data_IF_314638058486
#
_entry.id   IF_314638058486
#
_cell.length_a   1.000
_cell.length_b   1.000
_cell.length_c   1.000
_cell.angle_alpha   90.00
_cell.angle_beta   90.00
_cell.angle_gamma   90.00
#
_symmetry.space_group_name_H-M   'P 1'
#
loop_
_entity.id
_entity.type
_entity.pdbx_description
1 polymer ?
#
# COMPACT_ATOMS: atom_id res chain seq x y z
N UNK A 1 14.15 3.09 -35.11
CA UNK A 1 14.57 3.97 -34.77
C UNK A 1 13.23 4.66 -33.63
N UNK A 2 12.00 4.72 -34.03
CA UNK A 2 11.24 5.22 -33.22
C UNK A 2 11.02 4.84 -32.16
N UNK A 3 11.46 3.65 -31.27
CA UNK A 3 11.29 3.38 -29.77
C UNK A 3 12.23 4.35 -29.08
N UNK A 4 13.77 4.67 -29.93
CA UNK A 4 14.95 5.57 -28.82
C UNK A 4 14.47 6.58 -28.82
N UNK A 5 13.82 7.17 -29.87
CA UNK A 5 13.08 8.46 -29.65
C UNK A 5 12.02 8.91 -28.72
N UNK A 6 11.17 7.87 -28.77
CA UNK A 6 10.13 8.30 -27.68
C UNK A 6 10.90 7.37 -26.21
N UNK A 7 11.31 7.06 -25.70
CA UNK A 7 12.34 6.84 -24.85
C UNK A 7 13.13 7.94 -24.08
N UNK A 8 13.11 8.95 -25.45
CA UNK A 8 14.37 10.13 -25.16
C UNK A 8 13.13 11.08 -24.75
N UNK A 9 12.36 11.28 -24.64
CA UNK A 9 10.98 12.09 -24.83
C UNK A 9 10.17 11.76 -23.37
N UNK A 10 10.52 10.61 -23.15
CA UNK A 10 9.51 10.25 -21.75
C UNK A 10 10.26 10.04 -20.60
N UNK A 11 11.85 10.13 -21.03
CA UNK A 11 13.19 10.42 -19.95
C UNK A 11 13.02 11.91 -20.10
N UNK A 12 13.09 12.99 -20.77
CA UNK A 12 12.56 14.34 -20.66
C UNK A 12 11.80 14.61 -19.76
N UNK A 13 10.60 14.70 -20.25
CA UNK A 13 8.93 15.13 -19.52
C UNK A 13 9.13 14.26 -17.79
N UNK A 14 10.11 12.83 -17.89
CA UNK A 14 9.87 12.43 -16.12
C UNK A 14 10.88 13.17 -15.70
N UNK A 15 12.10 13.95 -16.20
CA UNK A 15 13.24 14.86 -15.59
C UNK A 15 12.49 15.94 -15.59
N UNK A 16 11.45 16.81 -16.17
CA UNK A 16 10.91 18.06 -15.68
C UNK A 16 9.95 17.92 -14.83
N UNK A 17 8.54 16.60 -14.68
CA UNK A 17 8.26 16.79 -13.53
C UNK A 17 8.85 15.17 -12.34
N UNK A 18 10.06 15.89 -12.49
CA UNK A 18 10.29 14.80 -11.33
C UNK A 18 10.30 15.08 -9.59
N UNK A 19 10.02 16.72 -10.04
CA UNK A 19 9.14 17.01 -8.14
C UNK A 19 7.99 16.28 -8.05
N UNK A 20 7.11 15.88 -8.96
CA UNK A 20 5.86 14.95 -8.31
C UNK A 20 6.11 13.51 -8.61
N UNK A 21 7.40 12.93 -8.41
CA UNK A 21 7.51 11.58 -7.96
C UNK A 21 8.37 11.18 -6.61
N UNK A 22 8.18 10.42 -5.91
CA UNK A 22 8.40 10.25 -4.66
C UNK A 22 9.78 8.85 -5.26
N UNK A 23 10.91 9.54 -5.21
CA UNK A 23 12.07 8.88 -5.52
C UNK A 23 12.84 7.89 -4.47
N UNK A 24 12.59 8.47 -3.45
CA UNK A 24 13.01 7.78 -1.55
C UNK A 24 11.83 7.73 -1.08
N UNK A 25 12.02 6.97 -0.09
CA UNK A 25 10.50 7.04 1.01
C UNK A 25 10.44 8.12 1.87
N UNK A 26 11.39 9.05 1.90
CA UNK A 26 11.39 10.29 2.59
C UNK A 26 10.36 11.16 1.61
N UNK A 27 10.18 11.06 0.35
CA UNK A 27 9.51 11.93 -0.39
C UNK A 27 8.10 11.34 -0.72
N UNK A 28 7.90 9.82 0.02
CA UNK A 28 6.43 10.07 0.14
C UNK A 28 5.71 10.71 1.17
N UNK A 29 4.83 11.41 0.62
CA UNK A 29 4.21 12.59 1.95
C UNK A 29 2.96 11.79 2.82
N UNK A 30 3.08 12.13 3.84
CA UNK A 30 1.86 11.32 4.70
C UNK A 30 0.53 11.92 4.16
N UNK A 31 -0.57 11.36 3.90
CA UNK A 31 -1.94 11.49 3.58
C UNK A 31 -2.21 12.34 4.77
N UNK A 32 -2.66 13.89 4.52
CA UNK A 32 -2.99 14.85 5.77
C UNK A 32 -4.82 14.28 5.61
N UNK A 33 -4.91 13.75 6.94
CA UNK A 33 -6.37 13.06 7.22
C UNK A 33 -7.48 14.25 7.01
N UNK A 34 -6.67 15.21 7.54
CA UNK A 34 -7.80 16.77 7.51
C UNK A 34 -8.51 16.71 5.85
N UNK A 35 -7.58 16.06 4.67
CA UNK A 35 -8.39 17.02 3.73
C UNK A 35 -9.08 15.29 2.89
N UNK A 36 -8.72 14.57 2.85
CA UNK A 36 -9.08 12.43 3.29
C UNK A 36 -9.45 12.04 3.88
N UNK A 37 -10.35 10.78 4.65
CA UNK A 37 -10.07 10.10 5.82
C UNK A 37 -11.40 9.06 4.44
N UNK A 38 -10.71 7.66 4.51
CA UNK A 38 -11.47 6.56 3.56
C UNK A 38 -12.17 6.08 4.92
N UNK A 39 -12.87 5.66 5.00
CA UNK A 39 -14.32 4.84 5.83
C UNK A 39 -14.12 3.57 5.38
N UNK A 40 -14.18 2.76 5.74
CA UNK A 40 -14.25 1.01 5.00
C UNK A 40 -15.55 1.19 5.26
N UNK A 41 -16.78 0.24 4.24
CA UNK A 41 -18.01 0.43 4.86
C UNK A 41 -17.77 -0.93 4.95
N UNK A 42 -18.78 -1.10 6.27
CA UNK A 42 -19.07 -2.16 6.82
C UNK A 42 -20.55 -3.10 6.66
N UNK A 43 -20.59 -4.40 6.79
CA UNK A 43 -21.87 -4.90 6.48
C UNK A 43 -22.34 -4.92 7.76
N UNK A 44 -24.00 -4.80 8.29
CA UNK A 44 -24.64 -4.37 8.74
C UNK A 44 -24.53 -5.19 10.20
N UNK A 45 -24.34 -6.30 9.89
CA UNK A 45 -24.32 -7.47 11.04
C UNK A 45 -22.53 -7.77 11.28
N UNK A 46 -21.73 -6.88 10.56
CA UNK A 46 -20.61 -7.23 10.76
C UNK A 46 -19.50 -6.81 12.25
N UNK A 47 -19.09 -8.18 12.71
CA UNK A 47 -18.07 -8.02 14.04
C UNK A 47 -17.11 -8.10 13.93
N UNK A 48 -16.07 -6.79 14.43
CA UNK A 48 -14.72 -6.80 14.76
C UNK A 48 -14.17 -8.15 14.88
N UNK A 49 -13.10 -8.60 14.13
CA UNK A 49 -12.16 -9.88 14.57
C UNK A 49 -11.27 -9.38 14.56
N UNK A 50 -10.09 -9.97 15.58
CA UNK A 50 -9.06 -9.83 16.25
C UNK A 50 -8.03 -11.53 15.73
N UNK A 51 -7.60 -11.65 14.72
CA UNK A 51 -6.64 -12.69 14.59
C UNK A 51 -5.84 -12.96 15.57
N UNK A 52 -5.78 -14.24 16.05
CA UNK A 52 -4.77 -15.04 16.76
C UNK A 52 -3.71 -14.66 16.61
N UNK A 53 -2.43 -14.04 17.09
CA UNK A 53 -1.12 -14.01 16.69
C UNK A 53 -0.41 -15.11 16.39
N UNK A 54 -0.36 -15.07 15.08
CA UNK A 54 0.63 -16.40 14.50
C UNK A 54 2.34 -16.18 15.01
N UNK A 55 2.46 -17.56 15.63
CA UNK A 55 4.33 -17.48 15.67
C UNK A 55 4.54 -17.21 14.05
N UNK A 56 5.97 -16.26 14.04
CA UNK A 56 6.48 -16.06 13.26
C UNK A 56 7.87 -16.83 13.70
N UNK A 57 8.54 -17.36 12.49
CA UNK A 57 9.98 -17.75 12.15
C UNK A 57 10.79 -17.07 13.18
N UNK A 58 11.86 -17.11 14.07
CA UNK A 58 12.45 -16.42 14.68
C UNK A 58 13.71 -16.30 13.71
N UNK A 59 13.98 -16.66 12.46
CA UNK A 59 14.56 -15.89 11.60
C UNK A 59 14.69 -15.03 10.65
N UNK A 60 12.94 -15.08 10.83
CA UNK A 60 12.12 -13.59 10.15
C UNK A 60 11.87 -12.37 10.84
N UNK A 61 11.88 -12.33 12.02
CA UNK A 61 11.94 -11.68 13.05
C UNK A 61 12.86 -10.25 12.74
N UNK A 62 14.13 -10.10 12.49
CA UNK A 62 14.65 -9.38 12.37
C UNK A 62 14.82 -8.67 10.80
N UNK A 63 14.00 -9.57 9.89
CA UNK A 63 13.43 -8.47 9.12
C UNK A 63 12.74 -8.00 8.63
N UNK A 64 11.72 -8.89 9.84
CA UNK A 64 9.88 -7.91 9.69
C UNK A 64 10.08 -6.92 10.67
N UNK A 65 10.90 -6.45 11.43
CA UNK A 65 11.16 -5.43 12.74
C UNK A 65 12.09 -4.05 11.62
N UNK A 66 12.83 -4.47 10.94
CA UNK A 66 13.41 -3.24 10.04
C UNK A 66 12.38 -2.86 8.90
N UNK A 67 11.35 -3.42 8.49
CA UNK A 67 10.02 -2.95 7.81
C UNK A 67 9.80 -1.93 8.47
N UNK A 68 9.43 -3.20 9.45
CA UNK A 68 7.98 -2.12 10.17
C UNK A 68 8.75 -0.45 10.75
N UNK A 69 10.18 -0.68 11.56
CA UNK A 69 10.83 0.24 12.04
C UNK A 69 10.47 1.59 10.46
N UNK A 70 10.68 1.24 9.11
CA UNK A 70 10.93 1.66 8.19
C UNK A 70 9.28 2.42 8.06
N UNK A 71 8.45 2.00 7.92
CA UNK A 71 7.19 1.82 7.95
C UNK A 71 6.72 3.46 9.25
N UNK A 72 7.63 3.14 10.42
CA UNK A 72 6.67 3.93 11.43
C UNK A 72 7.41 5.07 11.43
N UNK A 73 9.14 4.95 10.48
CA UNK A 73 10.21 6.62 10.66
C UNK A 73 9.29 7.37 9.48
N UNK A 74 8.90 6.96 8.18
CA UNK A 74 8.12 7.73 7.63
C UNK A 74 6.81 7.67 7.50
N UNK A 75 5.91 7.37 8.55
CA UNK A 75 5.00 8.15 8.95
C UNK A 75 3.81 7.20 8.42
N UNK A 76 4.16 6.07 7.70
CA UNK A 76 3.16 5.04 6.95
C UNK A 76 1.86 4.29 7.76
N UNK A 77 2.38 4.14 8.82
CA UNK A 77 2.21 3.23 10.19
C UNK A 77 2.18 4.30 11.44
N UNK A 78 1.29 3.96 12.31
CA UNK A 78 1.68 4.81 13.83
C UNK A 78 1.36 3.30 14.85
N UNK A 79 1.51 3.65 15.99
CA UNK A 79 1.35 2.73 17.04
C UNK A 79 -0.44 2.64 17.34
N UNK A 80 -0.87 1.84 17.86
CA UNK A 80 -2.32 2.64 18.64
C UNK A 80 -2.18 0.96 19.65
N UNK A 81 -2.98 1.53 20.54
CA UNK A 81 -2.85 0.98 21.63
C UNK A 81 -4.48 -0.17 21.65
N UNK A 82 -5.24 0.13 21.39
CA UNK A 82 -6.37 -0.30 21.27
C UNK A 82 -7.41 -0.31 20.37
N UNK A 83 -7.45 -1.50 19.30
CA UNK A 83 -8.35 -1.84 18.40
C UNK A 83 -9.09 -2.52 18.17
N UNK A 84 -10.71 -2.64 17.77
CA UNK A 84 -11.26 -4.08 17.46
C UNK A 84 -10.76 -4.53 16.67
N UNK A 85 -10.16 -4.30 15.23
CA UNK A 85 -9.70 -5.36 14.49
C UNK A 85 -8.60 -5.33 14.55
N UNK A 86 -7.98 -6.57 14.83
CA UNK A 86 -6.19 -7.09 14.62
C UNK A 86 -6.34 -8.24 13.88
N UNK A 87 -5.07 -7.21 12.51
CA UNK A 87 -4.76 -8.59 11.48
C UNK A 87 -3.13 -8.81 11.62
N UNK A 88 -2.75 -10.13 11.36
CA UNK A 88 -1.67 -10.59 11.33
C UNK A 88 -0.79 -10.02 9.79
N UNK A 89 0.44 -10.01 10.43
CA UNK A 89 1.69 -9.61 9.26
C UNK A 89 1.83 -10.89 8.72
N UNK A 90 2.34 -10.64 7.29
CA UNK A 90 2.33 -11.66 6.56
C UNK A 90 3.46 -11.38 6.22
N UNK A 91 5.02 -12.20 6.26
CA UNK A 91 5.93 -11.61 4.98
C UNK A 91 5.66 -12.76 3.49
N UNK A 92 6.10 -12.19 2.89
CA UNK A 92 6.03 -12.24 0.98
C UNK A 92 7.37 -12.29 0.91
N UNK A 93 7.67 -13.32 0.06
CA UNK A 93 9.03 -13.17 -0.88
C UNK A 93 8.43 -12.91 -2.47
N UNK A 94 9.00 -11.61 -2.54
CA UNK A 94 9.08 -11.18 -3.96
C UNK A 94 10.06 -12.17 -5.29
N UNK A 95 9.83 -11.46 -6.32
CA UNK A 95 10.32 -11.97 -7.23
C UNK A 95 11.73 -11.09 -7.49
N UNK A 96 12.34 -10.53 -6.96
CA UNK A 96 13.59 -9.76 -6.42
C UNK A 96 14.23 -10.71 -5.78
N UNK A 97 13.55 -11.73 -4.64
CA UNK A 97 14.17 -12.06 -3.31
C UNK A 97 14.12 -11.63 -2.58
N UNK A 98 13.67 -10.24 -2.72
CA UNK A 98 13.34 -9.44 -1.30
C UNK A 98 12.16 -10.35 -0.65
N UNK A 99 11.99 -9.60 0.77
CA UNK A 99 10.96 -9.49 2.03
C UNK A 99 10.23 -8.81 1.88
N UNK A 100 8.50 -8.61 1.29
CA UNK A 100 8.01 -8.00 1.46
C UNK A 100 6.88 -8.26 2.81
N UNK A 101 6.37 -7.10 3.47
CA UNK A 101 5.49 -7.24 4.10
C UNK A 101 4.04 -7.13 3.89
N UNK A 102 2.96 -7.88 4.48
CA UNK A 102 1.66 -7.87 4.01
C UNK A 102 0.57 -7.88 4.96
N UNK A 103 -0.53 -7.35 4.77
CA UNK A 103 -1.06 -7.40 6.24
C UNK A 103 -2.57 -8.57 5.14
N UNK A 104 -2.56 -9.46 6.34
CA UNK A 104 -3.56 -10.36 6.07
C UNK A 104 -5.41 -9.34 6.20
N UNK A 105 -5.97 -8.87 5.89
CA UNK A 105 -7.18 -8.30 5.69
C UNK A 105 -8.04 -9.23 5.16
N UNK A 106 -7.92 -10.40 5.25
CA UNK A 106 -9.11 -11.41 4.68
C UNK A 106 -10.64 -11.45 5.49
N UNK A 107 -10.18 -11.04 7.19
CA UNK A 107 -11.67 -11.06 8.10
C UNK A 107 -12.22 -9.84 7.82
N UNK A 108 -11.45 -8.52 7.51
CA UNK A 108 -11.73 -7.05 6.95
C UNK A 108 -12.51 -7.38 6.00
N UNK A 109 -11.76 -7.96 4.67
CA UNK A 109 -12.70 -7.95 3.29
C UNK A 109 -14.09 -8.27 3.51
N UNK A 110 -13.93 -9.80 4.13
CA UNK A 110 -15.27 -10.44 4.54
C UNK A 110 -16.37 -9.41 5.18
N UNK A 111 -15.37 -8.81 5.60
CA UNK A 111 -17.07 -8.16 6.54
C UNK A 111 -17.37 -6.64 5.94
N UNK A 112 -16.42 -6.18 4.77
CA UNK A 112 -16.34 -5.01 4.25
C UNK A 112 -17.86 -4.97 3.35
N UNK A 113 -18.68 -3.95 2.75
CA UNK A 113 -19.33 -4.44 1.64
C UNK A 113 -18.30 -3.58 0.59
N UNK A 114 -18.77 -4.49 -0.82
CA UNK A 114 -17.95 -3.96 -1.85
C UNK A 114 -18.56 -3.05 -2.46
N UNK A 115 -18.01 -2.06 -2.90
CA UNK A 115 -17.84 -0.99 -4.13
C UNK A 115 -18.26 -1.74 -5.76
N UNK A 116 -19.02 -1.78 -6.05
CA UNK A 116 -19.38 -2.13 -6.98
C UNK A 116 -19.12 -0.89 -8.49
N UNK A 117 -18.39 -0.01 -7.72
CA UNK A 117 -17.80 1.18 -9.01
C UNK A 117 -16.97 0.63 -9.45
N UNK A 118 -16.87 0.17 -11.16
CA UNK A 118 -15.83 -0.28 -12.23
C UNK A 118 -14.50 0.64 -12.22
N UNK A 119 -13.85 -0.13 -11.58
CA UNK A 119 -11.98 0.72 -11.80
C UNK A 119 -11.88 0.80 -13.13
N UNK A 120 -11.90 2.30 -13.49
CA UNK A 120 -11.57 2.42 -15.19
C UNK A 120 -9.96 1.27 -15.32
N UNK A 121 -9.86 1.13 -16.73
CA UNK A 121 -8.46 0.58 -17.42
C UNK A 121 -7.89 1.66 -17.84
N UNK A 122 -6.59 1.11 -17.30
CA UNK A 122 -5.51 2.33 -17.42
C UNK A 122 -5.89 2.98 -19.00
N UNK A 123 -6.12 1.72 -20.00
CA UNK A 123 -6.02 1.94 -21.52
C UNK A 123 -7.10 3.53 -21.37
N UNK A 124 -8.41 3.19 -20.56
CA UNK A 124 -9.80 4.48 -20.99
C UNK A 124 -8.60 5.66 -20.17
N UNK A 125 -7.69 5.70 -19.88
CA UNK A 125 -7.96 6.87 -18.43
C UNK A 125 -6.58 7.48 -19.85
N UNK A 126 -5.62 6.93 -20.80
CA UNK A 126 -4.72 7.22 -21.20
C UNK A 126 -5.42 7.68 -22.42
N UNK A 127 -6.84 7.15 -23.51
CA UNK A 127 -7.24 7.82 -24.12
C UNK A 127 -8.28 8.80 -24.03
N UNK A 128 -7.91 9.33 -22.78
CA UNK A 128 -8.52 10.74 -22.49
C UNK A 128 -7.98 11.84 -22.46
N UNK A 129 -6.76 11.55 -22.06
CA UNK A 129 -5.34 12.68 -21.48
C UNK A 129 -4.94 13.18 -23.34
N UNK A 130 -5.33 12.16 -24.31
CA UNK A 130 -4.74 12.68 -25.69
C UNK A 130 -5.99 13.31 -26.29
#
# INVERSE_FOLDING_TARGET
MAQREQRVEYAELLKEFSDVFAWTYEDIKTYDTTVIEHKIPLKEEAKSFRQKLRQINPMLLPVMEKEVKKLLEVQIIVPLRCFDWVANLVLVRKKSGEIGLCVDFRNLNRSSKKENYPLQKMEHILQRVT
#
